data_IF_980007025848
#
_entry.id   IF_980007025848
#
_cell.length_a   1.000
_cell.length_b   1.000
_cell.length_c   1.000
_cell.angle_alpha   90.00
_cell.angle_beta   90.00
_cell.angle_gamma   90.00
#
_symmetry.space_group_name_H-M   'P 1'
#
loop_
_entity.id
_entity.type
_entity.pdbx_description
1 polymer ?
#
# COMPACT_ATOMS: atom_id res chain seq x y z
N UNK A 1 20.82 -6.06 -9.44
CA UNK A 1 19.39 -7.19 -10.18
C UNK A 1 18.90 -6.27 -9.16
N UNK A 2 17.79 -5.79 -10.12
CA UNK A 2 16.98 -4.59 -9.72
C UNK A 2 15.50 -6.08 -9.12
N UNK A 3 15.21 -5.87 -7.43
CA UNK A 3 14.18 -6.52 -7.29
C UNK A 3 13.08 -5.80 -7.41
N UNK A 4 11.82 -6.31 -7.80
CA UNK A 4 10.51 -5.78 -8.40
C UNK A 4 9.42 -5.47 -7.09
N UNK A 5 9.17 -4.42 -6.34
CA UNK A 5 8.62 -3.97 -5.44
C UNK A 5 6.98 -3.91 -5.75
N UNK A 6 5.95 -4.95 -5.65
CA UNK A 6 4.83 -4.78 -5.95
C UNK A 6 3.93 -3.47 -5.04
N UNK A 7 3.42 -3.00 -5.84
CA UNK A 7 3.01 -1.57 -5.37
C UNK A 7 1.31 -2.52 -4.72
N UNK A 8 0.31 -1.92 -4.03
CA UNK A 8 -1.25 -2.53 -4.10
C UNK A 8 -1.88 -2.56 -5.01
N UNK A 9 -1.78 -0.91 -5.84
CA UNK A 9 -2.52 -0.49 -7.36
C UNK A 9 -1.91 -1.38 -8.57
N UNK A 10 -0.86 -2.01 -8.45
CA UNK A 10 -0.82 -3.27 -9.04
C UNK A 10 -1.18 -4.32 -8.90
N UNK A 11 -1.86 -4.87 -7.78
CA UNK A 11 -2.75 -5.86 -7.71
C UNK A 11 -3.83 -5.56 -7.82
N UNK A 12 -4.55 -4.34 -7.69
CA UNK A 12 -6.13 -4.01 -7.52
C UNK A 12 -6.26 -4.00 -9.31
N UNK A 13 -4.98 -3.64 -10.08
CA UNK A 13 -5.38 -3.46 -11.66
C UNK A 13 -5.30 -4.43 -12.01
N UNK A 14 -4.28 -5.68 -11.45
CA UNK A 14 -4.30 -7.24 -12.11
C UNK A 14 -5.74 -8.00 -11.92
N UNK A 15 -6.12 -7.49 -10.72
CA UNK A 15 -7.88 -8.06 -10.24
C UNK A 15 -8.85 -7.30 -11.27
N UNK A 16 -8.65 -6.34 -11.37
CA UNK A 16 -9.71 -5.82 -12.35
C UNK A 16 -9.62 -6.61 -13.85
N UNK A 17 -8.73 -6.74 -14.55
CA UNK A 17 -8.11 -7.38 -16.02
C UNK A 17 -8.58 -8.59 -15.27
N UNK A 18 -8.18 -9.93 -14.47
CA UNK A 18 -8.57 -11.02 -14.56
C UNK A 18 -10.18 -10.66 -14.66
N UNK A 19 -10.67 -10.33 -13.92
CA UNK A 19 -11.95 -10.05 -13.58
C UNK A 19 -13.20 -10.00 -14.87
N UNK A 20 -12.28 -8.89 -15.50
CA UNK A 20 -13.10 -8.63 -16.95
C UNK A 20 -13.21 -9.54 -17.89
N UNK A 21 -11.53 -10.17 -17.56
CA UNK A 21 -11.37 -11.20 -18.80
C UNK A 21 -12.63 -12.53 -18.25
N UNK A 22 -12.75 -12.46 -17.26
CA UNK A 22 -13.82 -13.58 -16.86
C UNK A 22 -15.51 -13.21 -17.21
N UNK A 23 -15.66 -11.98 -17.13
CA UNK A 23 -17.27 -11.33 -17.68
C UNK A 23 -17.34 -11.22 -19.45
N UNK A 24 -16.46 -11.46 -19.84
CA UNK A 24 -16.31 -11.77 -21.39
C UNK A 24 -16.03 -13.23 -22.35
N UNK A 25 -17.38 -13.93 -22.55
CA UNK A 25 -17.34 -15.30 -22.97
C UNK A 25 -17.92 -14.39 -23.95
N UNK A 26 -17.43 -14.57 -25.11
CA UNK A 26 -17.46 -14.66 -26.85
C UNK A 26 -18.69 -13.51 -26.97
N UNK A 27 -18.80 -12.23 -26.73
CA UNK A 27 -19.69 -11.39 -27.57
C UNK A 27 -18.89 -10.17 -28.13
N UNK A 28 -18.48 -10.41 -29.34
CA UNK A 28 -17.62 -9.30 -30.37
C UNK A 28 -16.34 -9.46 -31.33
N UNK A 29 -16.05 -9.04 -31.59
CA UNK A 29 -14.98 -9.24 -32.74
C UNK A 29 -13.67 -9.22 -32.06
N UNK A 30 -13.65 -9.54 -30.70
CA UNK A 30 -12.47 -9.07 -29.94
C UNK A 30 -11.45 -10.65 -29.55
N UNK A 31 -10.60 -10.50 -29.59
CA UNK A 31 -9.70 -11.32 -29.72
C UNK A 31 -9.65 -12.53 -28.57
N UNK A 32 -9.62 -13.72 -28.53
CA UNK A 32 -9.78 -14.83 -27.21
C UNK A 32 -8.74 -14.03 -26.21
N UNK A 33 -9.01 -14.45 -24.72
CA UNK A 33 -7.83 -13.65 -23.86
C UNK A 33 -6.40 -14.56 -23.75
N UNK A 34 -6.54 -15.94 -24.45
CA UNK A 34 -5.45 -16.67 -24.95
C UNK A 34 -4.83 -16.01 -25.82
N UNK A 35 -4.65 -15.81 -26.93
CA UNK A 35 -4.28 -15.20 -28.31
C UNK A 35 -3.89 -13.71 -27.46
N UNK A 36 -4.40 -12.77 -27.02
CA UNK A 36 -4.13 -11.83 -26.47
C UNK A 36 -2.68 -11.58 -25.72
N UNK A 37 -2.85 -12.67 -24.65
CA UNK A 37 -2.12 -12.72 -23.74
C UNK A 37 -0.51 -13.61 -24.21
N UNK A 38 -1.14 -14.59 -25.46
CA UNK A 38 0.17 -15.50 -26.40
C UNK A 38 0.75 -13.96 -27.11
N UNK A 39 0.28 -13.14 -27.51
CA UNK A 39 1.09 -12.08 -28.24
C UNK A 39 1.55 -11.02 -27.37
N UNK A 40 1.35 -10.80 -26.10
CA UNK A 40 2.02 -9.99 -24.85
C UNK A 40 3.06 -10.74 -24.92
N UNK A 41 3.39 -12.04 -24.35
CA UNK A 41 3.92 -12.77 -23.73
C UNK A 41 4.95 -12.56 -25.27
N UNK A 42 5.08 -13.32 -26.13
CA UNK A 42 6.14 -12.82 -27.68
C UNK A 42 6.68 -11.64 -27.67
N UNK A 43 6.11 -10.41 -27.47
CA UNK A 43 6.91 -9.26 -27.65
C UNK A 43 7.44 -8.68 -26.53
N UNK A 44 7.23 -9.28 -25.23
CA UNK A 44 7.42 -9.22 -23.93
C UNK A 44 9.25 -10.33 -23.19
N UNK A 45 9.08 -11.41 -24.11
CA UNK A 45 9.41 -12.70 -23.36
C UNK A 45 10.81 -12.54 -22.90
N UNK A 46 12.00 -11.65 -24.29
CA UNK A 46 13.41 -11.47 -24.20
C UNK A 46 13.97 -10.52 -23.55
N UNK A 47 13.10 -9.53 -22.88
CA UNK A 47 13.08 -8.07 -21.79
C UNK A 47 13.15 -8.53 -20.55
N UNK A 48 13.02 -9.52 -20.49
CA UNK A 48 12.99 -10.52 -18.91
C UNK A 48 14.54 -11.20 -18.74
N UNK A 49 14.92 -11.21 -17.33
CA UNK A 49 16.05 -12.27 -17.16
C UNK A 49 15.79 -13.31 -17.04
N UNK A 50 16.37 -13.90 -17.73
CA UNK A 50 16.38 -15.94 -17.69
C UNK A 50 16.95 -16.61 -16.58
N UNK A 51 18.08 -16.07 -15.83
CA UNK A 51 18.88 -16.58 -14.83
C UNK A 51 18.07 -16.63 -13.67
N UNK A 52 17.03 -15.97 -13.50
CA UNK A 52 16.41 -15.91 -11.87
C UNK A 52 14.64 -15.76 -12.65
N UNK A 53 14.32 -17.32 -12.68
CA UNK A 53 12.95 -17.90 -12.39
C UNK A 53 11.68 -17.23 -11.38
N UNK A 54 12.23 -16.21 -10.02
CA UNK A 54 11.27 -15.73 -9.96
C UNK A 54 10.76 -14.49 -9.96
N UNK A 55 12.65 -14.09 -10.34
CA UNK A 55 12.92 -12.09 -11.43
C UNK A 55 12.00 -12.43 -12.54
N UNK A 56 12.46 -13.76 -13.12
CA UNK A 56 11.74 -13.59 -14.60
C UNK A 56 9.86 -13.65 -14.91
N UNK A 57 9.25 -14.49 -13.75
CA UNK A 57 7.65 -14.19 -13.64
C UNK A 57 7.23 -13.11 -13.26
N UNK A 58 8.06 -12.05 -11.97
CA UNK A 58 7.37 -11.05 -11.60
C UNK A 58 8.15 -9.96 -13.05
N UNK A 59 8.86 -9.98 -13.93
CA UNK A 59 9.06 -9.31 -14.83
C UNK A 59 8.31 -9.39 -15.47
N UNK A 60 7.76 -10.19 -16.35
CA UNK A 60 6.81 -10.92 -17.44
C UNK A 60 5.09 -9.82 -16.92
N UNK A 61 4.93 -10.44 -15.62
CA UNK A 61 3.74 -10.29 -14.85
C UNK A 61 3.30 -8.68 -15.37
N UNK A 62 4.58 -7.50 -14.51
CA UNK A 62 4.98 -6.67 -14.82
C UNK A 62 4.59 -5.67 -15.92
N UNK A 63 5.12 -6.80 -17.14
CA UNK A 63 5.25 -6.28 -18.83
C UNK A 63 4.24 -6.62 -19.02
N UNK A 64 3.39 -7.55 -18.82
CA UNK A 64 1.81 -8.22 -19.00
C UNK A 64 0.97 -7.16 -18.95
N UNK A 65 0.94 -6.32 -17.42
CA UNK A 65 0.40 -5.41 -16.41
C UNK A 65 0.12 -4.29 -17.28
N UNK A 66 1.49 -3.95 -17.53
CA UNK A 66 1.90 -2.60 -18.40
C UNK A 66 1.26 -2.06 -20.06
N UNK A 67 1.34 -3.71 -20.69
CA UNK A 67 0.55 -3.45 -22.18
C UNK A 67 -0.76 -3.57 -21.87
N UNK A 68 -1.39 -4.26 -21.16
CA UNK A 68 -3.06 -4.16 -20.61
C UNK A 68 -3.54 -2.78 -20.33
N UNK A 69 -2.74 -1.76 -19.26
CA UNK A 69 -2.87 -0.50 -18.82
C UNK A 69 -3.20 0.46 -20.26
N UNK A 70 -1.94 0.21 -21.33
CA UNK A 70 -1.73 0.91 -22.72
C UNK A 70 -2.74 0.45 -23.40
N UNK A 71 -3.27 -0.94 -23.23
CA UNK A 71 -4.17 -1.26 -24.54
C UNK A 71 -5.94 -0.38 -24.26
N UNK A 72 -5.76 -0.51 -22.65
CA UNK A 72 -7.45 -0.08 -22.18
C UNK A 72 -7.51 1.15 -22.08
N UNK A 73 -5.65 2.30 -22.41
CA UNK A 73 -6.28 3.65 -22.08
C UNK A 73 -6.14 4.21 -23.79
N UNK A 74 -5.82 2.80 -24.98
CA UNK A 74 -5.96 3.56 -25.87
C UNK A 74 -7.56 3.17 -26.49
N UNK A 75 -8.16 2.21 -25.69
CA UNK A 75 -9.56 1.55 -26.14
C UNK A 75 -10.66 2.96 -25.58
N UNK A 76 -10.27 2.91 -24.46
CA UNK A 76 -11.20 4.02 -23.74
C UNK A 76 -10.69 5.29 -23.51
N UNK A 77 -9.96 5.71 -23.98
CA UNK A 77 -9.34 7.16 -23.50
C UNK A 77 -8.95 7.81 -22.48
N UNK A 78 -8.91 6.72 -21.60
CA UNK A 78 -9.39 6.83 -20.37
C UNK A 78 -8.46 6.29 -19.27
N UNK A 79 -7.46 7.21 -18.02
CA UNK A 79 -6.61 6.12 -17.11
C UNK A 79 -7.16 5.85 -16.58
N UNK A 80 -8.27 6.19 -15.66
CA UNK A 80 -9.14 5.73 -14.44
C UNK A 80 -8.80 4.03 -14.32
N UNK A 81 -7.78 3.49 -14.16
CA UNK A 81 -7.59 2.12 -13.46
C UNK A 81 -8.09 2.15 -11.87
N UNK A 82 -8.29 1.30 -10.91
CA UNK A 82 -8.60 1.28 -9.89
C UNK A 82 -7.65 1.23 -9.15
N UNK A 83 -6.51 1.09 -9.74
CA UNK A 83 -5.15 0.83 -8.98
C UNK A 83 -4.59 2.66 -8.36
N UNK A 84 -4.93 3.15 -10.33
CA UNK A 84 -4.52 4.89 -10.08
C UNK A 84 -5.40 5.61 -9.28
N UNK A 85 -6.84 5.27 -9.23
CA UNK A 85 -8.06 6.04 -7.95
C UNK A 85 -7.17 5.20 -7.10
N UNK A 86 -6.90 4.23 -6.38
CA UNK A 86 -6.80 4.20 -5.04
C UNK A 86 -5.68 4.92 -4.84
N UNK A 87 -4.13 4.91 -5.15
CA UNK A 87 -3.22 5.68 -5.36
C UNK A 87 -3.74 7.00 -4.83
N UNK A 88 -4.30 7.68 -5.83
CA UNK A 88 -5.10 9.03 -5.43
C UNK A 88 -6.06 9.50 -4.14
N UNK A 89 -6.14 8.21 -4.19
CA UNK A 89 -6.84 8.26 -2.16
C UNK A 89 -5.98 8.54 -1.18
N UNK A 90 -5.34 7.82 -0.95
CA UNK A 90 -4.56 7.31 -0.46
C UNK A 90 -3.51 8.65 -0.41
N UNK A 91 -3.08 9.42 -0.99
CA UNK A 91 -2.11 10.20 -1.23
C UNK A 91 -3.20 11.58 -0.46
N UNK A 92 -4.53 11.54 -1.12
CA UNK A 92 -5.47 12.48 -0.73
C UNK A 92 -5.59 12.68 0.91
N UNK A 93 -5.98 11.74 1.35
CA UNK A 93 -6.37 10.88 2.82
C UNK A 93 -5.06 11.24 3.43
N UNK A 94 -3.62 10.72 3.14
CA UNK A 94 -2.81 11.43 3.73
C UNK A 94 -2.34 12.93 3.88
N UNK A 95 -2.76 13.76 2.97
CA UNK A 95 -2.78 14.69 3.07
C UNK A 95 -3.66 15.93 4.24
N UNK A 96 -4.86 14.95 4.23
CA UNK A 96 -6.15 15.55 4.82
C UNK A 96 -5.42 14.96 6.27
N UNK A 97 -5.37 13.66 6.47
CA UNK A 97 -4.42 13.51 8.07
C UNK A 97 -3.66 14.34 8.74
N UNK A 98 -2.27 14.45 7.54
CA UNK A 98 -1.45 15.70 7.64
C UNK A 98 -2.12 17.06 8.61
N UNK A 99 -3.02 17.32 7.46
CA UNK A 99 -3.45 18.88 7.96
C UNK A 99 -4.33 18.76 9.43
N UNK A 100 -4.91 17.83 9.81
CA UNK A 100 -5.98 17.30 10.61
C UNK A 100 -4.81 17.35 11.93
N UNK A 101 -3.71 16.88 11.92
CA UNK A 101 -2.93 16.33 12.85
C UNK A 101 -2.16 17.87 13.50
N UNK A 102 -1.86 18.48 12.53
CA UNK A 102 -1.07 19.83 12.22
C UNK A 102 -1.62 20.83 12.98
N UNK A 103 -3.16 21.19 12.57
CA UNK A 103 -3.73 21.95 13.14
C UNK A 103 -4.33 21.49 14.60
N UNK A 104 -4.38 20.26 15.08
CA UNK A 104 -4.89 19.34 16.35
C UNK A 104 -4.05 19.67 17.05
N UNK A 105 -2.57 19.39 17.05
CA UNK A 105 -1.42 19.57 17.42
C UNK A 105 -1.41 20.81 18.29
N UNK A 106 -1.29 21.77 17.00
CA UNK A 106 -1.40 23.31 17.43
C UNK A 106 -2.37 24.13 18.26
N UNK A 107 -3.24 23.48 17.77
CA UNK A 107 -4.57 24.35 18.84
C UNK A 107 -4.83 23.59 19.86
N UNK A 108 -4.06 22.32 20.63
CA UNK A 108 -3.80 21.71 21.41
C UNK A 108 -2.91 22.39 22.50
N UNK A 109 -1.90 22.47 21.65
CA UNK A 109 -0.63 23.56 22.02
C UNK A 109 -0.98 24.68 22.76
N UNK A 110 -1.57 25.77 22.09
CA UNK A 110 -2.35 26.87 22.29
C UNK A 110 -3.27 27.16 23.69
N UNK A 111 -3.98 26.50 23.30
CA UNK A 111 -5.01 26.02 24.39
C UNK A 111 -4.71 25.83 25.82
N UNK A 112 -3.21 25.39 25.39
CA UNK A 112 -2.33 25.09 27.54
C UNK A 112 -1.37 26.01 27.65
N UNK A 113 -1.18 26.86 26.36
CA UNK A 113 -0.58 28.18 26.35
C UNK A 113 -1.39 29.45 26.95
N UNK A 114 -2.25 29.41 26.50
CA UNK A 114 -3.42 30.60 26.73
C UNK A 114 -3.78 30.53 28.09
N UNK A 115 -3.33 30.09 28.87
CA UNK A 115 -3.94 29.71 30.38
C UNK A 115 -3.98 30.77 31.54
N UNK A 116 -5.46 31.09 31.83
CA UNK A 116 -5.20 33.05 32.25
C UNK A 116 -5.17 32.79 33.59
N UNK A 117 -4.34 31.74 34.16
CA UNK A 117 -3.05 32.49 35.44
C UNK A 117 -4.29 32.07 36.94
N UNK A 118 -5.43 31.19 36.97
CA UNK A 118 -6.33 30.91 38.04
C UNK A 118 -5.77 29.43 38.77
N UNK A 119 -4.83 28.75 38.08
CA UNK A 119 -4.09 27.90 38.71
C UNK A 119 -2.72 27.34 38.13
N UNK A 120 -1.96 26.99 38.85
CA UNK A 120 0.03 26.67 37.89
C UNK A 120 -0.48 25.88 36.95
N UNK A 121 0.12 26.49 35.59
CA UNK A 121 0.05 24.93 34.77
C UNK A 121 1.29 24.22 35.06
N UNK A 122 0.79 22.35 35.30
CA UNK A 122 2.11 22.27 35.46
C UNK A 122 3.46 21.87 34.12
N UNK A 123 3.92 22.60 34.01
CA UNK A 123 5.07 22.47 32.91
C UNK A 123 5.57 21.35 32.39
N UNK A 124 5.65 20.63 33.46
CA UNK A 124 6.18 18.74 33.31
C UNK A 124 5.12 18.10 32.82
N UNK A 125 3.92 18.69 32.79
CA UNK A 125 3.07 17.91 32.10
C UNK A 125 2.52 17.98 30.88
N UNK A 126 2.66 19.81 30.23
CA UNK A 126 3.25 20.22 29.67
C UNK A 126 4.55 19.21 28.66
N UNK A 127 5.50 19.26 28.83
CA UNK A 127 6.81 19.09 28.68
C UNK A 127 6.41 17.62 28.42
N UNK A 128 5.90 16.82 29.39
CA UNK A 128 5.65 15.47 28.94
C UNK A 128 5.03 14.92 27.11
N UNK A 129 3.41 15.92 27.34
CA UNK A 129 2.89 15.71 26.36
C UNK A 129 3.27 15.72 24.80
N UNK A 130 3.66 17.54 25.34
CA UNK A 130 4.09 17.60 23.75
C UNK A 130 5.81 17.88 23.36
N UNK A 131 6.43 17.42 24.15
CA UNK A 131 8.05 17.10 24.19
C UNK A 131 8.14 15.14 24.05
N UNK A 132 7.94 15.14 25.31
CA UNK A 132 8.38 13.88 25.42
C UNK A 132 8.01 12.38 24.45
N UNK A 133 6.53 12.83 24.56
CA UNK A 133 5.83 11.76 23.40
C UNK A 133 6.59 12.05 21.91
N UNK A 134 6.97 13.30 21.62
CA UNK A 134 7.41 13.75 20.52
C UNK A 134 8.64 13.19 20.21
N UNK A 135 9.89 13.07 21.13
CA UNK A 135 10.87 12.64 21.10
C UNK A 135 10.77 10.81 21.28
N UNK A 136 9.48 10.23 22.14
CA UNK A 136 9.11 8.85 22.80
C UNK A 136 9.19 8.24 20.83
N UNK A 137 8.22 8.99 20.08
CA UNK A 137 8.02 9.24 18.80
C UNK A 137 8.97 8.92 17.42
N UNK A 138 9.66 9.46 18.07
CA UNK A 138 11.07 10.06 16.79
C UNK A 138 12.03 8.83 17.40
N UNK A 139 11.99 8.61 18.56
CA UNK A 139 13.41 7.32 18.93
C UNK A 139 12.88 6.26 18.51
N UNK A 140 11.58 5.81 18.12
CA UNK A 140 11.07 4.58 17.92
C UNK A 140 11.19 4.67 16.96
N UNK A 141 11.19 5.67 15.78
CA UNK A 141 11.15 5.94 14.10
C UNK A 141 12.76 5.76 13.78
N UNK A 142 13.36 6.16 14.68
CA UNK A 142 14.92 5.84 14.16
C UNK A 142 15.10 4.36 14.80
N UNK A 143 14.86 3.85 15.62
CA UNK A 143 15.29 2.47 16.35
C UNK A 143 14.83 1.77 15.00
N UNK A 144 13.27 1.61 14.41
CA UNK A 144 13.24 1.09 13.77
C UNK A 144 13.98 1.50 11.70
N UNK A 145 13.98 2.44 11.80
CA UNK A 145 15.10 2.67 10.53
C UNK A 145 16.16 2.62 10.93
N UNK A 146 17.09 2.39 11.73
CA UNK A 146 18.42 1.83 11.96
C UNK A 146 18.26 0.54 12.32
N UNK A 147 17.25 -0.32 12.69
CA UNK A 147 17.07 -1.53 12.55
C UNK A 147 16.80 -2.02 11.17
N UNK A 148 16.10 -1.37 10.38
CA UNK A 148 16.07 -1.74 8.91
C UNK A 148 17.25 -1.71 8.15
N UNK A 149 18.17 -0.56 8.33
CA UNK A 149 19.09 -0.03 7.88
C UNK A 149 20.35 -1.52 8.03
N UNK A 150 20.48 -2.16 9.67
CA UNK A 150 21.29 -3.25 9.97
C UNK A 150 20.90 -4.37 9.40
N UNK A 151 19.79 -4.69 9.00
CA UNK A 151 19.28 -5.81 8.79
C UNK A 151 18.71 -6.52 7.36
N UNK A 152 20.10 -6.97 6.89
CA UNK A 152 20.33 -7.51 5.68
C UNK A 152 19.35 -9.23 5.06
N UNK A 153 18.71 -9.21 6.47
CA UNK A 153 17.32 -10.23 5.73
C UNK A 153 16.31 -10.10 6.27
N UNK A 154 15.19 -9.63 5.47
CA UNK A 154 13.26 -8.97 6.45
C UNK A 154 13.44 -10.23 7.40
N UNK A 155 12.67 -9.38 8.13
CA UNK A 155 12.07 -10.72 9.54
C UNK A 155 10.67 -10.57 8.53
N UNK A 156 10.50 -11.79 9.16
CA UNK A 156 8.86 -12.10 9.18
C UNK A 156 8.32 -10.90 10.23
N UNK A 157 7.16 -10.20 9.47
CA UNK A 157 6.99 -9.51 10.66
C UNK A 157 6.22 -9.53 11.84
N UNK A 158 6.95 -9.75 12.91
CA UNK A 158 5.74 -9.81 14.23
C UNK A 158 4.52 -9.56 14.60
N UNK A 159 4.14 -8.09 13.77
CA UNK A 159 2.99 -7.79 13.54
C UNK A 159 2.01 -8.64 12.78
N UNK A 160 2.22 -9.76 11.25
CA UNK A 160 2.00 -10.17 10.84
C UNK A 160 1.22 -11.69 11.58
N UNK A 161 2.01 -11.93 12.62
CA UNK A 161 2.11 -13.56 13.25
C UNK A 161 1.23 -12.82 14.52
N UNK A 162 0.68 -11.68 15.23
CA UNK A 162 -0.52 -11.08 15.42
C UNK A 162 -1.61 -11.10 15.38
N UNK A 163 -1.36 -10.72 13.95
CA UNK A 163 -2.56 -10.33 13.25
C UNK A 163 -3.02 -11.52 12.93
N UNK A 164 -2.40 -12.38 12.50
CA UNK A 164 -3.00 -13.68 12.22
C UNK A 164 -3.41 -14.48 13.64
N UNK A 165 -3.06 -14.71 14.29
CA UNK A 165 -3.54 -15.49 15.84
C UNK A 165 -4.74 -14.70 16.35
N UNK A 166 -4.65 -13.05 16.38
CA UNK A 166 -6.10 -12.89 15.99
C UNK A 166 -7.44 -12.83 15.23
N UNK A 167 -7.20 -13.04 14.03
CA UNK A 167 -7.82 -13.32 12.88
C UNK A 167 -7.93 -15.13 13.06
N UNK A 168 -7.44 -15.93 13.28
CA UNK A 168 -7.59 -17.47 13.48
C UNK A 168 -8.77 -17.46 15.08
N UNK A 169 -8.54 -16.70 15.67
CA UNK A 169 -8.96 -16.79 17.21
C UNK A 169 -10.20 -16.47 16.89
N UNK A 170 -11.23 -15.22 16.18
CA UNK A 170 -12.22 -14.97 15.84
C UNK A 170 -12.91 -15.67 14.77
N UNK A 171 -12.11 -15.95 14.05
CA UNK A 171 -12.39 -17.49 12.95
C UNK A 171 -13.24 -18.87 13.61
N UNK A 172 -12.31 -19.16 14.91
CA UNK A 172 -12.58 -20.33 15.99
C UNK A 172 -13.62 -19.79 16.57
N UNK A 173 -14.15 -18.78 16.87
CA UNK A 173 -14.85 -18.29 17.56
C UNK A 173 -16.53 -18.45 16.71
N UNK A 174 -16.26 -18.22 15.66
CA UNK A 174 -17.43 -17.89 14.56
C UNK A 174 -17.95 -19.54 14.45
N UNK A 175 -17.06 -20.20 14.40
CA UNK A 175 -17.24 -21.06 13.58
C UNK A 175 -17.50 -22.50 14.94
N UNK A 176 -17.46 -21.93 16.28
CA UNK A 176 -18.48 -22.74 16.87
C UNK A 176 -19.64 -22.34 17.78
N UNK A 177 -20.39 -20.98 16.53
CA UNK A 177 -21.57 -20.43 17.38
C UNK A 177 -22.37 -21.13 15.84
N UNK A 178 -22.43 -21.65 14.75
CA UNK A 178 -22.63 -22.20 14.23
C UNK A 178 -23.17 -23.75 13.75
#
# INVERSE_FOLDING_TARGET
>A
MKKWDWSLADILDLEFFFNRDQELPGQGDEETPAKRDRRIYLAVKDSCPQKDENGRRSCLLRRWLSARRAEFHEKTGDNLLPGRVFDELIRLCSWIFFLVSLVGGWGAALSFLAYAGKTPVNVATFLAIFVASQLLVLTILLFFLAAGRLRTRPPLPLTYSLVRRAVFLLASKISRLT
#
